data_IF_582972953277
#
_entry.id   IF_582972953277
#
_cell.length_a   1.000
_cell.length_b   1.000
_cell.length_c   1.000
_cell.angle_alpha   90.00
_cell.angle_beta   90.00
_cell.angle_gamma   90.00
#
_symmetry.space_group_name_H-M   'P 1'
#
loop_
_entity.id
_entity.type
_entity.pdbx_description
1 polymer ?
#
# COMPACT_ATOMS: atom_id res chain seq x y z
N UNK A 1 -29.12 -89.59 -21.15
CA UNK A 1 -28.25 -89.98 -20.67
C UNK A 1 -26.75 -90.11 -20.86
N UNK A 2 -26.18 -88.94 -19.94
CA UNK A 2 -25.18 -88.32 -19.88
C UNK A 2 -24.25 -88.27 -18.41
N UNK A 3 -23.22 -88.50 -18.74
CA UNK A 3 -22.54 -88.75 -17.58
C UNK A 3 -22.28 -87.92 -16.13
N UNK A 4 -22.38 -88.33 -15.06
CA UNK A 4 -22.27 -87.92 -13.91
C UNK A 4 -20.14 -88.04 -13.50
N UNK A 5 -19.78 -87.02 -13.29
CA UNK A 5 -18.37 -86.86 -12.91
C UNK A 5 -18.33 -85.79 -12.00
N UNK A 6 -17.93 -85.95 -10.61
CA UNK A 6 -17.60 -85.06 -9.38
C UNK A 6 -15.94 -84.53 -9.36
N UNK A 7 -15.71 -83.44 -9.14
CA UNK A 7 -14.76 -82.85 -8.13
C UNK A 7 -14.71 -81.71 -7.76
N UNK A 8 -15.16 -81.33 -6.61
CA UNK A 8 -14.18 -81.16 -5.24
C UNK A 8 -13.13 -80.31 -5.18
N UNK A 9 -13.73 -79.38 -4.37
CA UNK A 9 -12.41 -78.69 -3.80
C UNK A 9 -10.92 -77.78 -4.50
N UNK A 10 -11.37 -76.59 -4.42
CA UNK A 10 -9.88 -75.34 -4.38
C UNK A 10 -11.07 -74.16 -3.73
N UNK A 11 -11.15 -74.39 -2.04
CA UNK A 11 -11.29 -73.40 -1.32
C UNK A 11 -8.99 -72.26 -1.64
N UNK A 12 -9.21 -71.54 -2.63
CA UNK A 12 -8.02 -70.62 -2.11
C UNK A 12 -7.89 -69.37 -2.94
N UNK A 13 -9.21 -68.47 -2.72
CA UNK A 13 -8.62 -66.92 -3.93
C UNK A 13 -9.11 -66.18 -2.96
N UNK A 14 -8.71 -66.34 -1.04
CA UNK A 14 -8.56 -64.91 -0.18
C UNK A 14 -7.71 -64.40 0.02
N UNK A 15 -6.72 -63.66 -0.76
CA UNK A 15 -5.66 -62.82 -0.26
C UNK A 15 -4.80 -62.22 -1.60
N UNK A 16 -5.73 -61.37 -2.30
CA UNK A 16 -5.17 -60.17 -2.94
C UNK A 16 -5.79 -58.39 -2.70
N UNK A 17 -5.45 -58.13 -1.79
CA UNK A 17 -4.67 -56.61 -1.16
C UNK A 17 -5.93 -55.82 -2.89
N UNK A 18 -6.53 -54.67 -2.13
CA UNK A 18 -6.60 -53.82 -2.07
C UNK A 18 -7.31 -52.79 -0.51
N UNK A 19 -6.43 -52.41 0.18
CA UNK A 19 -6.39 -51.65 0.97
C UNK A 19 -6.97 -49.91 -0.06
N UNK A 20 -8.14 -49.97 0.27
CA UNK A 20 -8.67 -48.62 0.01
C UNK A 20 -8.36 -47.67 1.14
N UNK A 21 -7.39 -47.19 1.41
CA UNK A 21 -7.29 -46.00 2.02
C UNK A 21 -7.81 -45.15 1.87
N UNK A 22 -9.25 -44.76 2.19
CA UNK A 22 -10.19 -43.01 2.02
C UNK A 22 -8.87 -42.22 1.88
N UNK A 23 -8.43 -42.14 0.41
CA UNK A 23 -7.51 -40.50 0.81
C UNK A 23 -7.83 -39.18 1.53
N UNK A 24 -8.28 -39.14 2.21
CA UNK A 24 -7.99 -38.13 3.11
C UNK A 24 -7.60 -37.11 2.22
N UNK A 25 -7.86 -35.72 1.70
CA UNK A 25 -7.83 -34.82 1.07
C UNK A 25 -6.35 -34.45 1.93
N UNK A 26 -4.87 -34.32 1.57
CA UNK A 26 -4.10 -33.43 1.80
C UNK A 26 -4.20 -32.34 2.04
N UNK A 27 -4.65 -31.79 3.35
CA UNK A 27 -4.45 -29.90 3.86
C UNK A 27 -3.30 -30.14 3.73
N UNK A 28 -2.94 -29.24 2.19
CA UNK A 28 -2.40 -28.61 2.06
C UNK A 28 -1.27 -27.09 3.25
N UNK A 29 -0.02 -27.97 3.28
CA UNK A 29 0.34 -26.64 4.50
C UNK A 29 0.25 -25.35 4.48
N UNK A 30 -0.76 -24.90 5.45
CA UNK A 30 -0.70 -23.91 6.07
C UNK A 30 0.12 -22.79 5.58
N UNK A 31 0.19 -21.83 4.40
CA UNK A 31 1.57 -21.25 3.93
C UNK A 31 1.36 -20.41 5.50
N UNK A 32 3.02 -19.39 5.56
CA UNK A 32 3.36 -19.12 6.57
C UNK A 32 2.66 -17.58 6.40
N UNK A 33 2.47 -17.29 7.31
CA UNK A 33 1.36 -15.96 7.31
C UNK A 33 2.09 -14.96 6.68
N UNK A 34 1.75 -14.87 5.65
CA UNK A 34 2.91 -13.43 5.07
C UNK A 34 2.34 -12.20 5.77
N UNK A 35 3.51 -11.04 6.60
CA UNK A 35 3.15 -10.03 7.48
C UNK A 35 2.07 -9.39 6.34
N UNK A 36 0.95 -9.50 6.41
CA UNK A 36 -0.17 -8.45 5.82
C UNK A 36 -0.41 -7.90 6.59
N UNK A 37 -0.36 -6.36 7.25
CA UNK A 37 -0.71 -5.78 7.84
C UNK A 37 -2.30 -6.41 8.40
N UNK A 38 -2.77 -6.37 9.13
CA UNK A 38 -4.03 -6.22 9.37
C UNK A 38 -4.96 -5.24 9.65
N UNK A 39 -6.63 -5.57 8.85
CA UNK A 39 -7.72 -4.35 8.46
C UNK A 39 -7.46 -3.13 9.87
N UNK A 40 -7.19 -3.74 10.75
CA UNK A 40 -7.14 -2.65 12.18
C UNK A 40 -5.57 -1.65 12.13
N UNK A 41 -4.61 -2.55 11.97
CA UNK A 41 -3.49 -1.68 11.56
C UNK A 41 -3.28 -0.63 10.82
N UNK A 42 -4.13 -0.75 9.45
CA UNK A 42 -4.30 0.35 8.43
C UNK A 42 -5.23 0.99 9.01
N UNK A 43 -6.18 1.10 9.40
CA UNK A 43 -7.38 2.12 10.30
C UNK A 43 -6.24 2.76 10.87
N UNK A 44 -5.61 2.14 11.97
CA UNK A 44 -4.46 2.90 12.86
C UNK A 44 -3.36 3.77 12.24
N UNK A 45 -2.71 3.08 11.18
CA UNK A 45 -1.87 4.55 10.05
C UNK A 45 -2.54 5.23 9.45
N UNK A 46 -4.09 5.15 8.76
CA UNK A 46 -5.08 6.07 8.43
C UNK A 46 -4.95 7.03 9.65
N UNK A 47 -5.55 7.10 11.08
CA UNK A 47 -5.62 8.08 11.95
C UNK A 47 -4.54 8.87 12.25
N UNK A 48 -3.18 8.07 12.58
CA UNK A 48 -1.75 8.48 12.77
C UNK A 48 -1.66 9.52 11.62
N UNK A 49 -1.89 8.64 10.23
CA UNK A 49 -1.50 9.94 9.24
C UNK A 49 -1.99 11.37 9.60
N UNK A 50 -3.43 11.40 9.64
CA UNK A 50 -4.79 12.27 9.70
C UNK A 50 -3.56 13.10 11.24
N UNK A 51 -3.95 12.39 12.39
CA UNK A 51 -3.42 13.17 13.64
C UNK A 51 -2.01 13.98 13.08
N UNK A 52 -0.78 13.25 12.50
CA UNK A 52 -0.18 13.90 12.24
C UNK A 52 0.29 14.97 11.29
N UNK A 53 -0.87 15.15 10.88
CA UNK A 53 -1.15 16.29 9.80
C UNK A 53 -2.35 17.48 10.76
N UNK A 54 -2.61 17.35 12.09
CA UNK A 54 -3.62 18.41 12.58
C UNK A 54 -2.50 19.28 13.07
N UNK A 55 -1.23 19.59 13.65
CA UNK A 55 -0.09 20.86 13.30
C UNK A 55 -0.59 21.75 12.57
N UNK A 56 -0.45 20.97 10.59
CA UNK A 56 -0.37 22.07 9.75
C UNK A 56 -1.76 22.44 9.41
N UNK A 57 -2.80 21.82 9.82
CA UNK A 57 -4.18 22.89 9.97
C UNK A 57 -4.35 23.90 11.07
N UNK A 58 -3.36 23.47 11.66
CA UNK A 58 -3.31 24.42 13.18
C UNK A 58 -1.95 25.53 13.25
N UNK A 59 -1.32 25.45 11.72
CA UNK A 59 -0.27 25.97 11.74
C UNK A 59 0.01 27.52 12.58
N UNK A 60 -1.15 28.28 11.83
CA UNK A 60 -0.72 29.92 12.13
C UNK A 60 -0.71 29.98 14.11
N UNK A 61 -1.98 28.99 14.74
CA UNK A 61 -1.66 29.09 15.98
C UNK A 61 -0.83 28.25 16.91
N UNK A 62 -0.32 27.54 16.42
CA UNK A 62 0.88 26.99 17.01
C UNK A 62 2.38 27.37 17.17
N UNK A 63 2.64 27.70 15.89
CA UNK A 63 3.74 28.89 15.60
C UNK A 63 3.57 30.39 16.65
N UNK A 64 2.66 31.06 16.84
CA UNK A 64 2.77 32.09 17.83
C UNK A 64 2.89 31.40 18.93
N UNK A 65 2.10 30.28 19.48
CA UNK A 65 2.89 29.71 20.51
C UNK A 65 4.09 29.12 20.95
N UNK A 66 4.79 29.04 19.49
CA UNK A 66 6.26 28.16 19.92
C UNK A 66 6.93 29.72 19.64
N UNK A 67 6.75 30.60 19.15
CA UNK A 67 7.39 32.19 19.32
C UNK A 67 7.20 32.92 20.34
N UNK A 68 5.82 32.29 21.26
CA UNK A 68 5.51 33.39 22.65
C UNK A 68 7.12 32.35 23.71
N UNK A 69 7.16 30.90 23.41
CA UNK A 69 7.59 29.83 24.43
C UNK A 69 9.07 29.54 23.91
N UNK A 70 9.28 29.06 22.91
CA UNK A 70 10.72 28.36 22.60
C UNK A 70 11.09 29.10 21.15
N UNK A 71 11.60 30.54 21.58
CA UNK A 71 12.17 31.20 20.21
C UNK A 71 13.07 30.51 19.79
N UNK A 72 14.10 29.92 20.38
CA UNK A 72 15.49 29.41 20.06
C UNK A 72 14.76 27.88 18.58
N UNK A 73 14.04 27.45 19.17
CA UNK A 73 13.39 26.41 18.56
C UNK A 73 12.44 26.88 17.14
N UNK A 74 11.70 27.88 17.38
CA UNK A 74 11.30 28.47 16.45
C UNK A 74 11.79 29.18 15.27
N UNK A 75 13.16 29.65 15.41
CA UNK A 75 13.95 30.44 15.01
C UNK A 75 15.34 29.06 13.90
N UNK A 76 15.44 27.49 14.80
CA UNK A 76 15.66 26.74 14.21
C UNK A 76 14.58 26.31 13.10
N UNK A 77 13.63 26.53 13.02
CA UNK A 77 12.05 25.57 12.31
C UNK A 77 12.03 26.88 11.40
N UNK A 78 12.57 28.02 11.26
CA UNK A 78 12.21 29.27 10.48
C UNK A 78 14.15 29.57 9.92
N UNK A 79 14.82 28.95 9.89
CA UNK A 79 16.20 28.63 9.27
C UNK A 79 16.38 27.97 8.14
N UNK A 80 17.10 28.93 7.70
CA UNK A 80 17.15 28.55 5.79
C UNK A 80 17.95 27.14 5.77
N UNK A 81 18.71 26.94 6.87
CA UNK A 81 19.22 25.98 6.80
C UNK A 81 18.66 24.53 7.08
N UNK A 82 17.45 24.63 8.07
CA UNK A 82 16.59 23.76 8.51
C UNK A 82 15.39 23.03 7.06
N UNK A 83 15.54 23.63 6.34
CA UNK A 83 14.40 23.92 4.85
C UNK A 83 15.38 23.46 4.25
N UNK A 84 16.60 23.92 3.86
CA UNK A 84 17.16 23.26 2.92
C UNK A 84 17.25 22.03 3.19
N UNK A 85 18.13 21.34 3.93
CA UNK A 85 18.54 20.14 4.44
C UNK A 85 17.10 19.02 4.62
N UNK A 86 15.63 19.69 5.37
CA UNK A 86 14.59 18.91 4.97
C UNK A 86 13.81 18.83 3.86
N UNK A 87 14.19 19.83 2.56
CA UNK A 87 14.11 19.94 1.85
C UNK A 87 14.88 19.09 0.89
N UNK A 88 15.81 18.86 1.00
CA UNK A 88 16.57 17.82 -0.17
C UNK A 88 16.85 16.66 0.35
N UNK A 89 16.36 16.19 1.72
CA UNK A 89 16.21 14.74 2.32
C UNK A 89 14.49 14.15 1.96
N UNK A 90 13.93 15.32 1.95
CA UNK A 90 12.29 15.09 1.23
C UNK A 90 12.21 14.80 -0.66
N UNK A 91 13.12 15.60 -1.41
CA UNK A 91 13.49 15.37 -2.76
C UNK A 91 13.91 14.00 -3.11
N UNK A 92 15.52 13.67 -2.21
CA UNK A 92 15.69 12.42 -2.22
C UNK A 92 14.19 10.97 -2.01
N UNK A 93 13.63 11.31 -0.95
CA UNK A 93 12.23 10.33 -0.72
C UNK A 93 11.84 10.11 -1.96
N UNK A 94 11.25 11.51 -2.26
CA UNK A 94 10.75 11.42 -4.05
C UNK A 94 11.55 10.98 -4.85
N UNK A 95 12.42 11.12 -5.64
CA UNK A 95 12.63 10.62 -6.39
C UNK A 95 13.12 9.10 -6.65
N UNK A 96 13.14 8.96 -5.16
CA UNK A 96 13.49 7.23 -4.78
C UNK A 96 12.31 6.83 -5.05
N UNK A 97 10.86 7.30 -5.16
CA UNK A 97 9.94 6.91 -4.85
C UNK A 97 9.41 6.60 -6.54
N UNK A 98 9.62 7.43 -7.37
CA UNK A 98 9.41 7.75 -8.55
C UNK A 98 10.41 6.82 -9.54
N UNK A 99 11.70 6.33 -8.97
CA UNK A 99 12.12 5.35 -9.77
C UNK A 99 11.60 4.02 -9.33
N UNK A 100 11.01 3.45 -8.52
CA UNK A 100 10.08 2.74 -7.61
C UNK A 100 9.09 2.32 -8.50
N UNK A 101 7.88 3.60 -8.87
CA UNK A 101 7.37 3.15 -9.82
C UNK A 101 7.75 3.05 -11.25
N UNK A 102 8.53 3.42 -11.86
CA UNK A 102 8.77 3.46 -13.42
C UNK A 102 9.41 2.21 -13.02
N UNK A 103 9.79 1.13 -12.18
CA UNK A 103 10.27 -0.22 -12.20
C UNK A 103 8.94 -1.08 -12.02
N UNK A 104 8.02 -0.76 -11.10
CA UNK A 104 6.85 -1.51 -11.70
C UNK A 104 5.94 -1.27 -12.59
N UNK A 105 6.32 -0.04 -13.61
CA UNK A 105 5.91 -0.23 -14.70
C UNK A 105 6.75 -0.57 -16.18
N UNK A 106 7.60 -0.72 -15.86
CA UNK A 106 8.85 -1.54 -16.60
C UNK A 106 8.64 -3.01 -17.59
N UNK A 107 7.43 -3.59 -16.97
CA UNK A 107 6.98 -4.69 -17.97
C UNK A 107 6.30 -4.77 -19.70
N UNK A 108 6.16 -2.86 -19.72
CA UNK A 108 5.82 -2.62 -21.30
C UNK A 108 6.41 -1.11 -21.29
N UNK A 109 7.78 -0.73 -20.83
CA UNK A 109 8.05 0.31 -21.24
C UNK A 109 9.42 -0.71 -21.95
N UNK A 110 10.08 1.05 -22.34
CA UNK A 110 11.46 0.37 -23.45
C UNK A 110 12.39 -0.10 -22.53
N UNK A 111 12.95 0.68 -21.72
CA UNK A 111 13.54 -0.10 -20.50
C UNK A 111 13.15 -0.26 -19.50
N UNK A 112 14.03 -2.04 -19.57
CA UNK A 112 13.41 -2.63 -18.53
C UNK A 112 14.89 -2.74 -17.81
N UNK A 113 14.59 -1.91 -16.63
CA UNK A 113 15.21 -1.76 -15.23
C UNK A 113 15.45 -2.88 -14.60
N UNK A 114 16.30 -3.77 -14.56
CA UNK A 114 16.50 -5.03 -13.97
C UNK A 114 17.10 -4.95 -12.52
N UNK A 115 15.98 -4.58 -11.12
CA UNK A 115 16.78 -4.24 -9.96
C UNK A 115 16.70 -5.86 -9.65
N UNK A 116 17.88 -5.88 -8.48
CA UNK A 116 17.99 -7.44 -8.12
C UNK A 116 17.03 -6.75 -6.88
N UNK A 117 16.73 -8.49 -6.42
CA UNK A 117 16.08 -8.57 -5.35
C UNK A 117 14.25 -8.83 -5.11
N UNK A 118 13.82 -9.86 -4.08
CA UNK A 118 12.51 -9.96 -4.50
C UNK A 118 11.56 -9.03 -4.72
N UNK A 119 9.83 -9.17 -5.23
CA UNK A 119 8.90 -8.17 -5.28
C UNK A 119 8.49 -7.76 -3.87
N UNK A 120 8.75 -8.74 -2.98
CA UNK A 120 8.43 -8.18 -1.39
C UNK A 120 9.18 -7.61 -0.99
N UNK A 121 10.43 -7.48 -1.08
CA UNK A 121 11.24 -6.68 -0.62
C UNK A 121 11.15 -5.38 -1.67
N UNK A 122 10.49 -4.97 -2.27
CA UNK A 122 10.83 -3.44 -2.90
C UNK A 122 9.18 -3.19 -2.79
N UNK A 123 8.34 -3.99 -2.52
CA UNK A 123 6.86 -3.26 -2.08
C UNK A 123 7.16 -2.92 -0.45
N UNK A 124 7.65 -3.59 0.31
CA UNK A 124 8.18 -3.15 1.85
C UNK A 124 9.08 -1.88 1.86
N UNK A 125 9.80 -2.06 1.00
CA UNK A 125 11.09 -0.96 0.63
C UNK A 125 9.96 0.58 0.42
N UNK A 126 9.14 0.66 -0.93
CA UNK A 126 8.36 1.84 -1.17
C UNK A 126 7.22 1.71 -0.23
N UNK A 127 6.78 1.00 0.72
CA UNK A 127 5.77 1.47 2.03
C UNK A 127 6.61 2.29 3.12
N UNK A 128 7.61 1.81 3.36
CA UNK A 128 8.62 2.47 4.13
C UNK A 128 9.26 3.88 3.70
N UNK A 129 9.82 3.96 2.57
CA UNK A 129 9.88 5.25 1.94
C UNK A 129 8.84 5.98 1.59
N UNK A 130 7.62 5.69 1.69
CA UNK A 130 6.74 6.41 1.65
C UNK A 130 5.81 7.37 2.81
N UNK A 131 6.74 6.27 3.96
CA UNK A 131 6.13 6.44 5.59
C UNK A 131 7.21 7.64 6.40
N UNK A 132 8.67 7.26 5.58
CA UNK A 132 9.77 7.82 5.41
C UNK A 132 9.69 9.55 4.92
N UNK A 133 9.12 9.44 4.01
CA UNK A 133 8.64 10.85 3.19
C UNK A 133 7.73 11.46 3.96
N UNK A 134 6.53 10.99 4.40
CA UNK A 134 5.51 11.66 5.11
C UNK A 134 6.04 12.32 6.22
N UNK A 135 7.30 11.92 7.06
CA UNK A 135 7.45 12.05 8.52
C UNK A 135 8.39 13.36 8.16
N UNK A 136 9.15 13.51 7.00
CA UNK A 136 10.40 14.25 6.56
C UNK A 136 9.06 15.32 5.68
N UNK A 137 8.12 14.89 5.53
CA UNK A 137 7.49 16.29 4.90
C UNK A 137 6.89 17.04 6.10
N UNK A 138 6.29 15.79 7.29
CA UNK A 138 5.83 16.37 8.21
C UNK A 138 6.93 17.52 9.02
N UNK A 139 8.50 17.16 9.33
CA UNK A 139 9.00 17.97 9.82
C UNK A 139 9.65 19.27 8.85
N UNK A 140 9.38 18.92 7.58
CA UNK A 140 9.63 19.75 6.70
C UNK A 140 9.10 21.07 6.50
N UNK A 141 7.60 21.08 6.93
CA UNK A 141 6.45 21.46 7.00
C UNK A 141 6.03 22.44 8.43
N UNK A 142 6.64 22.14 9.61
CA UNK A 142 6.97 22.08 11.26
C UNK A 142 7.26 23.92 10.88
N UNK A 143 7.50 24.58 10.11
CA UNK A 143 7.67 26.28 9.66
C UNK A 143 7.27 26.83 8.80
N UNK A 144 5.87 26.41 8.25
CA UNK A 144 5.12 26.86 7.12
C UNK A 144 4.01 27.52 7.58
N UNK A 145 3.50 28.93 7.33
CA UNK A 145 2.62 29.76 7.43
C UNK A 145 1.44 30.17 6.79
N UNK A 146 0.37 29.67 6.85
CA UNK A 146 -0.94 30.24 5.78
C UNK A 146 -1.39 29.20 4.55
N UNK A 147 -2.39 29.70 4.27
CA UNK A 147 -2.97 29.21 2.67
C UNK A 147 -1.96 29.94 1.59
N UNK A 148 -1.02 28.93 1.53
CA UNK A 148 0.05 29.23 0.51
C UNK A 148 0.37 28.22 -0.35
N UNK A 149 1.23 27.99 -1.37
CA UNK A 149 1.58 27.00 -2.32
C UNK A 149 1.85 25.85 -1.75
N UNK A 150 2.68 26.09 -0.39
CA UNK A 150 2.94 25.18 0.43
C UNK A 150 1.77 24.12 0.69
N UNK A 151 0.25 25.28 1.61
CA UNK A 151 -0.81 24.42 2.27
C UNK A 151 -1.23 23.88 0.69
N UNK A 152 -1.61 24.10 -0.13
CA UNK A 152 -2.31 23.16 -1.60
C UNK A 152 -1.00 22.17 -1.90
N UNK A 153 0.31 22.29 -1.78
CA UNK A 153 1.13 21.18 -2.15
C UNK A 153 1.24 20.02 -1.04
N UNK A 154 0.65 20.35 0.38
CA UNK A 154 0.90 19.74 1.27
C UNK A 154 -0.80 18.67 0.90
N UNK A 155 -1.48 19.42 0.71
CA UNK A 155 -3.36 18.94 0.65
C UNK A 155 -3.19 17.96 -0.67
N UNK A 156 -2.32 17.81 -1.47
CA UNK A 156 -1.94 16.84 -2.83
C UNK A 156 -1.31 15.94 -2.57
N UNK A 157 -0.11 15.78 -1.17
CA UNK A 157 0.69 15.19 -0.96
C UNK A 157 -0.69 14.78 -0.09
N UNK A 158 -1.12 14.88 0.82
CA UNK A 158 -2.26 14.12 1.85
C UNK A 158 -2.86 13.25 1.13
N UNK A 159 -3.58 13.34 0.14
CA UNK A 159 -4.34 13.16 -1.55
C UNK A 159 -4.01 11.50 -1.76
N UNK A 160 -2.28 11.96 -1.80
CA UNK A 160 -1.52 10.93 -2.42
C UNK A 160 -1.23 9.83 -1.25
N UNK A 161 -1.22 9.84 -0.15
CA UNK A 161 -1.21 9.25 0.93
C UNK A 161 -2.08 8.66 1.39
N UNK A 162 -3.47 9.00 1.58
CA UNK A 162 -4.59 8.66 1.90
C UNK A 162 -5.60 7.66 0.94
N UNK A 163 -4.86 8.00 -0.81
CA UNK A 163 -5.50 7.06 -1.65
C UNK A 163 -4.54 5.65 -1.48
N UNK A 164 -3.64 5.69 -1.07
CA UNK A 164 -2.04 4.64 -0.86
C UNK A 164 -3.07 4.02 0.23
N UNK A 165 -3.36 4.25 1.40
CA UNK A 165 -3.69 3.66 2.64
C UNK A 165 -4.78 3.39 2.14
N UNK A 166 -6.18 3.99 2.20
CA UNK A 166 -7.45 3.77 1.73
C UNK A 166 -7.25 2.38 0.87
N UNK A 167 -6.63 2.50 -0.69
CA UNK A 167 -6.96 0.92 -1.17
C UNK A 167 -6.02 -0.17 -0.77
N UNK A 168 -5.10 -0.12 0.18
CA UNK A 168 -4.93 -1.25 0.95
C UNK A 168 -5.84 -1.23 1.97
N UNK A 169 -6.37 -0.28 2.43
CA UNK A 169 -7.29 -0.67 3.31
C UNK A 169 -8.55 -1.29 2.84
N UNK A 170 -8.96 -1.33 1.49
CA UNK A 170 -10.14 -2.11 1.08
C UNK A 170 -9.83 -2.94 0.87
N UNK A 171 -8.79 -3.03 0.21
CA UNK A 171 -8.31 -4.58 -0.76
C UNK A 171 -7.92 -5.68 0.71
N UNK A 172 -7.55 -5.09 2.02
CA UNK A 172 -7.00 -6.20 3.24
C UNK A 172 -8.91 -6.49 3.88
N UNK A 173 -9.60 -5.24 3.58
CA UNK A 173 -11.03 -5.74 4.05
C UNK A 173 -12.09 -6.56 3.36
N UNK A 174 -11.82 -6.80 2.19
CA UNK A 174 -12.19 -7.95 1.58
C UNK A 174 -12.25 -8.27 1.60
N UNK A 175 -10.55 -8.74 1.94
CA UNK A 175 -9.59 -10.32 2.15
C UNK A 175 -10.21 -10.47 3.76
N UNK A 176 -10.06 -10.39 4.09
CA UNK A 176 -10.37 -10.41 5.83
C UNK A 176 -12.28 -10.32 6.05
N UNK A 177 -13.06 -10.04 4.99
CA UNK A 177 -14.21 -10.30 5.35
C UNK A 177 -14.90 -11.41 5.48
N UNK A 178 -15.61 -12.22 5.64
CA UNK A 178 -16.38 -13.71 6.33
C UNK A 178 -16.89 -13.92 4.85
N UNK A 179 -17.76 -12.98 4.50
CA UNK A 179 -18.74 -13.31 3.11
C UNK A 179 -17.65 -13.76 1.86
N UNK A 180 -18.12 -14.81 1.19
CA UNK A 180 -17.61 -15.50 0.08
C UNK A 180 -18.33 -14.64 -1.63
N UNK A 181 -19.32 -13.79 -0.87
CA UNK A 181 -20.03 -13.08 -2.43
C UNK A 181 -20.20 -11.45 -1.80
N UNK A 182 -20.34 -10.87 -2.62
CA UNK A 182 -20.82 -9.13 -2.68
C UNK A 182 -21.89 -9.37 -3.33
N UNK A 183 -22.75 -8.16 -2.89
CA UNK A 183 -23.92 -8.01 -3.68
C UNK A 183 -24.09 -8.34 -5.03
N UNK A 184 -25.21 -8.02 -5.76
CA UNK A 184 -25.30 -8.08 -7.25
C UNK A 184 -25.02 -6.49 -7.54
N UNK A 185 -24.48 -5.92 -8.66
CA UNK A 185 -24.82 -4.66 -8.72
C UNK A 185 -25.88 -4.75 -10.16
N UNK A 186 -26.50 -3.35 -9.71
CA UNK A 186 -27.43 -3.43 -11.34
C UNK A 186 -27.22 -3.77 -12.86
N UNK A 187 -27.54 -4.63 -13.10
CA UNK A 187 -27.25 -4.84 -14.54
C UNK A 187 -26.52 -6.04 -14.28
N UNK A 188 -25.75 -6.42 -13.39
CA UNK A 188 -24.86 -8.45 -13.24
C UNK A 188 -26.26 -9.02 -13.12
N UNK A 189 -26.09 -10.00 -13.97
CA UNK A 189 -26.93 -11.57 -13.38
C UNK A 189 -26.38 -12.61 -12.39
N UNK A 190 -24.82 -12.05 -12.15
CA UNK A 190 -24.01 -13.01 -10.96
C UNK A 190 -23.60 -12.42 -9.58
N UNK A 191 -23.39 -12.67 -9.03
CA UNK A 191 -23.06 -12.06 -7.40
C UNK A 191 -21.27 -12.05 -7.77
N UNK A 192 -20.64 -11.00 -7.20
CA UNK A 192 -19.30 -10.29 -7.37
C UNK A 192 -18.81 -11.57 -6.38
N UNK A 193 -17.34 -12.28 -6.73
CA UNK A 193 -16.94 -12.83 -6.34
C UNK A 193 -15.68 -12.05 -5.49
N UNK A 194 -14.91 -12.09 -4.58
CA UNK A 194 -13.70 -11.88 -3.70
C UNK A 194 -13.23 -11.23 -4.83
N UNK A 195 -12.72 -11.88 -5.59
CA UNK A 195 -11.42 -11.63 -7.07
C UNK A 195 -12.22 -10.77 -7.98
N UNK A 196 -13.24 -10.65 -8.49
CA UNK A 196 -13.79 -9.51 -9.29
C UNK A 196 -13.45 -8.03 -8.61
N UNK A 197 -13.83 -8.13 -7.14
CA UNK A 197 -14.24 -7.10 -6.84
C UNK A 197 -13.01 -6.10 -6.21
N UNK A 198 -11.83 -7.11 -5.67
CA UNK A 198 -10.10 -7.02 -5.18
C UNK A 198 -9.60 -5.97 -6.73
N UNK A 199 -10.29 -7.21 -7.35
CA UNK A 199 -9.80 -6.02 -9.36
C UNK A 199 -9.70 -4.57 -9.69
N UNK A 200 -11.60 -4.75 -9.34
CA UNK A 200 -12.05 -3.20 -9.91
C UNK A 200 -11.46 -2.24 -8.62
N UNK A 201 -11.49 -2.59 -7.29
CA UNK A 201 -11.37 -1.66 -6.37
C UNK A 201 -9.73 -1.63 -6.69
N UNK A 202 -9.00 -2.32 -7.38
CA UNK A 202 -7.31 -2.03 -7.89
C UNK A 202 -7.16 -1.01 -9.10
N UNK A 203 -7.92 -1.36 -9.90
CA UNK A 203 -8.74 -0.49 -10.82
C UNK A 203 -8.53 0.69 -10.32
N UNK A 204 -9.55 1.18 -9.86
CA UNK A 204 -10.00 2.49 -9.37
C UNK A 204 -9.12 3.41 -8.21
N UNK A 205 -8.50 2.51 -7.11
CA UNK A 205 -7.57 2.84 -6.52
C UNK A 205 -6.06 3.60 -6.96
N UNK A 206 -5.35 2.49 -8.10
CA UNK A 206 -4.40 2.86 -8.35
C UNK A 206 -4.42 3.31 -9.55
N UNK A 207 -5.38 4.06 -10.24
CA UNK A 207 -5.56 4.96 -11.25
C UNK A 207 -5.52 6.40 -10.36
N UNK A 208 -6.31 6.38 -9.17
CA UNK A 208 -6.48 7.57 -8.57
C UNK A 208 -4.98 7.91 -7.88
N UNK A 209 -4.61 6.86 -7.19
CA UNK A 209 -2.77 7.23 -6.52
C UNK A 209 -1.81 7.42 -7.93
N UNK A 210 -2.00 7.06 -8.94
CA UNK A 210 -1.08 7.69 -10.02
C UNK A 210 -1.44 8.97 -10.34
N UNK A 211 -2.35 9.21 -10.43
CA UNK A 211 -2.69 10.70 -10.84
C UNK A 211 -2.69 12.06 -9.77
N UNK A 212 -2.95 11.37 -8.44
CA UNK A 212 -2.50 12.47 -7.27
C UNK A 212 -0.89 12.26 -7.31
N UNK A 213 -0.25 11.38 -7.50
CA UNK A 213 1.03 11.23 -7.62
C UNK A 213 1.79 12.26 -8.60
N UNK A 214 0.97 12.23 -10.12
CA UNK A 214 1.57 12.99 -10.75
C UNK A 214 1.24 14.65 -10.74
N UNK A 215 0.08 14.90 -9.91
CA UNK A 215 -0.10 16.24 -9.60
C UNK A 215 1.03 16.63 -8.11
N UNK A 216 1.43 15.49 -8.04
CA UNK A 216 2.38 15.93 -6.70
C UNK A 216 3.62 16.53 -7.18
N UNK A 217 4.22 15.24 -8.16
CA UNK A 217 5.24 16.17 -8.87
C UNK A 217 5.47 17.05 -9.56
N UNK A 218 4.33 17.64 -10.63
CA UNK A 218 3.93 18.37 -11.38
C UNK A 218 4.29 19.81 -10.12
N UNK A 219 3.68 19.68 -9.12
CA UNK A 219 3.70 20.70 -8.32
C UNK A 219 5.46 20.61 -7.40
N UNK A 220 5.95 19.47 -7.12
CA UNK A 220 7.25 19.63 -6.56
C UNK A 220 8.66 20.19 -7.44
N UNK A 221 8.16 20.07 -8.94
CA UNK A 221 9.38 20.71 -9.84
C UNK A 221 8.72 22.53 -9.62
N UNK A 222 6.98 22.78 -9.61
CA UNK A 222 6.89 24.33 -9.21
C UNK A 222 7.72 24.43 -8.02
N UNK A 223 7.41 23.61 -7.11
CA UNK A 223 7.61 24.52 -5.61
C UNK A 223 9.32 25.20 -5.75
N UNK A 224 10.41 24.05 -6.08
CA UNK A 224 11.38 24.19 -6.62
C UNK A 224 11.47 25.26 -7.07
N UNK A 225 11.05 25.31 -8.26
CA UNK A 225 11.38 26.79 -8.68
C UNK A 225 11.20 28.06 -8.37
N UNK A 226 9.99 27.88 -7.64
CA UNK A 226 9.37 29.02 -6.85
C UNK A 226 10.31 29.58 -5.96
N UNK A 227 11.01 28.27 -4.60
CA UNK A 227 12.01 28.65 -4.12
C UNK A 227 13.20 28.95 -4.25
N UNK A 228 13.94 28.42 -5.56
CA UNK A 228 14.60 29.10 -6.07
C UNK A 228 15.34 30.42 -6.69
N UNK A 229 14.21 30.53 -7.41
CA UNK A 229 14.11 31.81 -8.75
C UNK A 229 12.64 32.85 -8.38
N UNK A 230 12.57 33.13 -6.95
CA UNK A 230 11.00 33.70 -6.54
C UNK A 230 11.38 33.60 -5.11
N UNK A 231 12.78 34.05 -4.52
CA UNK A 231 12.50 34.27 -3.10
C UNK A 231 11.80 35.33 -2.32
#
# INVERSE_FOLDING_TARGET
MGSSFRNQDNANSESMLTSDSIDTPKRLPKRPNKLQPTFKVLIGLTFLTAFLLLPFVFSGSYLDMLRANAVELYGLLRGELFKQVTGYVGLVFSLFELILVARKRGRSWFVKIKLPGSMNFWRSTHIFAGVGMLAMIGIHTLGATGLNFNAVFLWVFFAVTLTAVMGVAAETGVLESPRRQFGKLPGMSKAMNKGFMIRHLRLIWLNSHIFFVSIFFVMLVMHIALVYYYQ
#
